data_IF_607664574939
#
_entry.id   IF_607664574939
#
_cell.length_a   1.000
_cell.length_b   1.000
_cell.length_c   1.000
_cell.angle_alpha   90.00
_cell.angle_beta   90.00
_cell.angle_gamma   90.00
#
_symmetry.space_group_name_H-M   'P 1'
#
loop_
_entity.id
_entity.type
_entity.pdbx_description
1 polymer ?
#
# COMPACT_ATOMS: atom_id res chain seq x y z
N UNK A 1 28.83 -16.41 -4.71
CA UNK A 1 27.26 -15.41 -4.36
C UNK A 1 26.61 -15.81 -2.76
N UNK A 2 27.94 -15.00 -2.18
CA UNK A 2 27.30 -14.48 -0.70
C UNK A 2 26.64 -12.84 -0.60
N UNK A 3 25.60 -13.12 0.38
CA UNK A 3 24.97 -11.93 0.48
C UNK A 3 24.09 -11.55 -0.42
N UNK A 4 23.22 -12.35 -1.17
CA UNK A 4 21.91 -11.67 -1.85
C UNK A 4 20.25 -12.60 -1.37
N UNK A 5 19.99 -12.07 -0.17
CA UNK A 5 18.78 -12.61 -0.11
C UNK A 5 17.81 -12.06 -1.36
N UNK A 6 16.48 -13.24 -1.19
CA UNK A 6 15.70 -13.06 -2.66
C UNK A 6 14.86 -11.67 -2.26
N UNK A 7 14.25 -11.04 -3.70
CA UNK A 7 13.42 -9.94 -3.45
C UNK A 7 11.96 -10.93 -4.39
N UNK A 8 10.85 -10.90 -3.07
CA UNK A 8 9.91 -11.76 -3.80
C UNK A 8 8.69 -10.81 -3.87
N UNK A 9 7.90 -11.31 -5.09
CA UNK A 9 6.08 -10.71 -5.15
C UNK A 9 5.74 -11.89 -5.08
N UNK A 10 4.14 -11.86 -4.37
CA UNK A 10 3.48 -13.09 -4.15
C UNK A 10 1.94 -12.19 -4.34
N UNK A 11 0.85 -12.71 -5.18
CA UNK A 11 -0.25 -12.56 -5.14
C UNK A 11 -1.02 -13.92 -4.57
N UNK A 12 -1.62 -13.21 -3.32
CA UNK A 12 -2.38 -13.88 -2.58
C UNK A 12 -4.07 -14.01 -2.83
N UNK A 13 -4.93 -14.83 -2.50
CA UNK A 13 -6.05 -14.91 -2.44
C UNK A 13 -6.71 -16.18 -1.84
N UNK A 14 -7.12 -16.69 -0.47
CA UNK A 14 -7.19 -17.44 0.26
C UNK A 14 -5.96 -18.60 0.44
N UNK A 15 -4.99 -18.85 -1.19
CA UNK A 15 -3.86 -19.46 -1.38
C UNK A 15 -3.05 -18.65 -1.94
N UNK A 16 -1.59 -18.42 -2.52
CA UNK A 16 -1.29 -18.21 -3.32
C UNK A 16 -1.28 -18.52 -5.01
N UNK A 17 -1.81 -17.49 -5.51
CA UNK A 17 -2.04 -17.57 -6.94
C UNK A 17 -1.03 -17.36 -7.66
N UNK A 18 0.02 -16.44 -7.64
CA UNK A 18 1.26 -16.43 -8.38
C UNK A 18 2.11 -16.06 -7.63
N UNK A 19 4.25 -16.43 -7.95
CA UNK A 19 4.85 -15.48 -7.23
C UNK A 19 5.56 -15.15 -8.19
N UNK A 20 6.78 -14.33 -7.48
CA UNK A 20 8.08 -14.08 -8.68
C UNK A 20 9.02 -13.61 -7.89
N UNK A 21 10.14 -13.62 -8.49
CA UNK A 21 11.45 -13.06 -8.19
C UNK A 21 11.89 -12.24 -8.20
N UNK A 22 12.60 -11.23 -7.94
CA UNK A 22 13.35 -10.04 -8.78
C UNK A 22 14.61 -10.33 -9.31
N UNK A 23 14.71 -10.44 -10.39
CA UNK A 23 16.19 -10.79 -11.07
C UNK A 23 17.27 -9.45 -11.69
N UNK A 24 18.01 -8.73 -10.73
CA UNK A 24 18.84 -8.26 -10.53
C UNK A 24 19.64 -8.47 -12.30
N UNK A 25 19.45 -8.87 -12.61
CA UNK A 25 20.70 -9.43 -14.05
C UNK A 25 20.10 -9.02 -15.38
N UNK A 26 18.48 -8.80 -15.45
CA UNK A 26 17.56 -8.65 -16.84
C UNK A 26 16.48 -6.81 -15.70
N UNK A 27 16.87 -7.06 -14.74
CA UNK A 27 16.27 -5.66 -13.86
C UNK A 27 14.35 -6.12 -13.85
N UNK A 28 13.85 -7.32 -13.83
CA UNK A 28 12.36 -7.56 -13.83
C UNK A 28 11.92 -8.38 -13.14
N UNK A 29 10.65 -8.64 -12.42
CA UNK A 29 10.67 -9.76 -12.12
C UNK A 29 10.32 -11.29 -12.66
N UNK A 30 11.08 -12.25 -12.67
CA UNK A 30 10.90 -13.86 -13.03
C UNK A 30 9.80 -14.46 -12.51
N UNK A 31 8.54 -15.06 -13.10
CA UNK A 31 7.79 -16.05 -12.51
C UNK A 31 8.12 -17.28 -11.98
N UNK A 32 7.68 -17.48 -10.53
CA UNK A 32 7.91 -18.90 -10.07
C UNK A 32 6.97 -20.10 -10.12
N UNK A 33 7.15 -20.86 -10.30
CA UNK A 33 6.60 -22.02 -11.47
C UNK A 33 6.17 -22.79 -9.31
N UNK A 34 5.03 -23.73 -9.49
CA UNK A 34 4.91 -25.09 -8.95
C UNK A 34 4.59 -24.48 -7.55
N UNK A 35 4.47 -23.14 -7.46
CA UNK A 35 3.23 -22.37 -5.78
C UNK A 35 2.52 -21.59 -5.76
N UNK A 36 1.63 -22.22 -7.29
CA UNK A 36 0.20 -21.81 -6.77
C UNK A 36 -0.90 -23.19 -5.58
N UNK A 37 -1.75 -22.24 -4.98
CA UNK A 37 -2.41 -23.01 -3.90
C UNK A 37 -1.67 -22.91 -2.66
N UNK A 38 -0.30 -23.05 -2.33
CA UNK A 38 0.14 -22.82 -1.82
C UNK A 38 0.16 -21.82 -0.24
N UNK A 39 0.23 -22.30 0.83
CA UNK A 39 0.74 -21.56 1.68
C UNK A 39 1.52 -20.33 1.62
N UNK A 40 1.74 -18.90 2.17
CA UNK A 40 2.50 -17.93 2.06
C UNK A 40 3.83 -18.47 2.55
N UNK A 41 3.61 -19.44 3.44
CA UNK A 41 4.93 -19.80 4.05
C UNK A 41 5.60 -20.97 2.93
N UNK A 42 4.94 -22.16 2.37
CA UNK A 42 4.92 -22.99 1.84
C UNK A 42 5.90 -22.16 0.62
N UNK A 43 5.34 -21.28 -0.15
CA UNK A 43 5.54 -20.51 -1.31
C UNK A 43 7.39 -20.05 -0.93
N UNK A 44 7.28 -19.58 -0.33
CA UNK A 44 8.62 -18.46 0.31
C UNK A 44 9.62 -19.75 0.72
N UNK A 45 9.49 -21.04 0.95
CA UNK A 45 10.40 -21.63 1.52
C UNK A 45 10.59 -22.70 0.24
N UNK A 46 9.32 -22.83 -0.64
CA UNK A 46 9.88 -23.65 -1.89
C UNK A 46 11.00 -22.41 -3.16
N UNK A 47 10.59 -20.97 -3.06
CA UNK A 47 10.88 -20.70 -3.88
C UNK A 47 12.72 -20.14 -3.11
N UNK A 48 12.94 -20.16 -1.85
CA UNK A 48 14.22 -19.79 -1.18
C UNK A 48 15.00 -21.60 -1.84
N UNK A 49 14.21 -22.62 -1.28
CA UNK A 49 14.91 -23.59 -1.92
C UNK A 49 15.15 -23.95 -3.34
N UNK A 50 14.23 -23.63 -4.44
CA UNK A 50 14.57 -23.22 -5.99
C UNK A 50 15.93 -22.83 -5.98
N UNK A 51 15.74 -21.84 -5.58
CA UNK A 51 17.39 -20.37 -5.64
C UNK A 51 18.26 -20.66 -5.05
N UNK A 52 18.43 -21.62 -4.23
CA UNK A 52 19.72 -21.91 -3.47
C UNK A 52 20.00 -20.95 -2.46
N UNK A 53 19.09 -20.43 -1.76
CA UNK A 53 18.76 -19.10 -0.91
C UNK A 53 18.60 -19.26 -0.13
N UNK A 54 18.86 -18.97 1.23
CA UNK A 54 18.51 -19.28 2.52
C UNK A 54 18.08 -17.96 3.24
N UNK A 55 17.69 -17.08 2.70
CA UNK A 55 16.91 -15.44 3.27
C UNK A 55 16.34 -14.61 2.22
N UNK A 56 15.32 -13.89 2.45
CA UNK A 56 14.55 -13.55 2.06
C UNK A 56 14.78 -11.98 2.39
N UNK A 57 15.30 -11.13 1.67
CA UNK A 57 15.67 -9.55 1.33
C UNK A 57 14.70 -8.38 1.36
N UNK A 58 13.43 -8.59 0.87
CA UNK A 58 12.51 -8.36 0.75
C UNK A 58 11.21 -9.06 0.26
N UNK A 59 10.16 -8.89 0.64
CA UNK A 59 8.69 -9.70 0.40
C UNK A 59 7.82 -8.79 0.04
N UNK A 60 6.62 -8.94 -0.60
CA UNK A 60 5.81 -7.83 -0.82
C UNK A 60 4.42 -9.05 -1.11
N UNK A 61 3.17 -9.16 -0.27
CA UNK A 61 2.16 -10.03 -0.34
C UNK A 61 1.15 -9.06 -1.23
N UNK A 62 0.48 -9.16 -2.16
CA UNK A 62 -0.55 -8.45 -2.08
C UNK A 62 -1.47 -9.12 -2.30
N UNK A 63 -2.96 -8.67 -1.42
CA UNK A 63 -4.05 -9.39 -1.43
C UNK A 63 -5.37 -8.57 -1.91
N UNK A 64 -6.82 -8.84 -2.40
CA UNK A 64 -7.53 -8.74 -2.34
C UNK A 64 -8.48 -8.33 -0.93
N UNK A 65 -8.02 -8.61 0.16
CA UNK A 65 -8.75 -8.43 1.41
C UNK A 65 -8.39 -7.54 2.16
N UNK A 66 -9.35 -6.61 2.81
CA UNK A 66 -9.21 -5.28 3.51
C UNK A 66 -9.52 -6.04 4.96
N UNK A 67 -9.60 -7.26 5.56
CA UNK A 67 -10.02 -7.64 6.70
C UNK A 67 -8.72 -7.50 7.50
N UNK A 68 -8.64 -7.18 9.13
CA UNK A 68 -7.44 -7.18 9.76
C UNK A 68 -7.13 -9.21 10.56
N UNK A 69 -8.22 -9.90 9.66
CA UNK A 69 -8.36 -11.24 10.49
C UNK A 69 -7.30 -11.96 9.61
N UNK A 70 -7.61 -11.72 7.68
CA UNK A 70 -6.89 -12.55 6.79
C UNK A 70 -5.45 -11.92 6.54
N UNK A 71 -5.32 -10.49 6.88
CA UNK A 71 -4.08 -9.64 6.62
C UNK A 71 -3.09 -10.27 7.93
N UNK A 72 -3.61 -10.56 9.15
CA UNK A 72 -3.17 -11.40 10.07
C UNK A 72 -2.74 -12.97 10.37
N UNK A 73 -3.67 -13.28 9.37
CA UNK A 73 -2.96 -14.74 8.72
C UNK A 73 -2.06 -14.96 7.63
N UNK A 74 -1.93 -13.97 6.86
CA UNK A 74 -0.55 -13.42 5.83
C UNK A 74 0.64 -13.23 6.38
N UNK A 75 0.20 -12.73 7.31
CA UNK A 75 1.61 -11.94 8.37
C UNK A 75 2.15 -12.82 8.98
N UNK A 76 1.40 -13.66 10.06
CA UNK A 76 1.94 -14.83 10.67
C UNK A 76 2.42 -16.31 10.04
N UNK A 77 1.93 -16.63 8.68
CA UNK A 77 2.54 -17.16 7.21
C UNK A 77 4.27 -16.51 7.17
N UNK A 78 4.04 -15.24 7.15
CA UNK A 78 5.51 -14.50 6.38
C UNK A 78 6.54 -14.57 7.50
N UNK A 79 6.10 -14.52 8.91
CA UNK A 79 7.14 -14.64 10.44
C UNK A 79 7.43 -16.20 10.18
N UNK A 80 6.51 -17.27 9.86
CA UNK A 80 6.64 -19.01 9.60
C UNK A 80 7.63 -19.26 8.61
N UNK A 81 7.89 -18.16 7.49
CA UNK A 81 9.05 -18.39 6.81
C UNK A 81 10.26 -17.57 7.24
N UNK A 82 10.59 -16.87 8.56
CA UNK A 82 11.62 -16.33 8.98
C UNK A 82 11.60 -14.99 8.03
N UNK A 83 10.87 -14.91 7.55
CA UNK A 83 10.94 -12.70 7.24
C UNK A 83 10.69 -11.68 8.05
N UNK A 84 11.74 -10.76 8.47
CA UNK A 84 11.58 -10.08 9.67
C UNK A 84 10.68 -9.25 9.29
N UNK A 85 9.63 -8.84 10.09
CA UNK A 85 8.91 -7.63 10.28
C UNK A 85 9.27 -6.17 9.63
N UNK A 86 10.42 -5.82 9.23
CA UNK A 86 11.04 -5.10 8.63
C UNK A 86 11.38 -5.40 7.41
N UNK A 87 11.19 -6.62 6.40
CA UNK A 87 11.67 -6.90 5.34
C UNK A 87 10.17 -7.08 4.42
N UNK A 88 9.19 -7.37 4.71
CA UNK A 88 8.19 -7.41 4.25
C UNK A 88 6.82 -6.17 4.27
N UNK A 89 6.34 -5.75 3.37
CA UNK A 89 4.59 -5.41 3.37
C UNK A 89 3.74 -6.32 2.84
N UNK A 90 2.31 -5.70 3.45
CA UNK A 90 1.39 -6.49 2.84
C UNK A 90 0.43 -5.51 1.89
N UNK A 91 0.05 -5.40 0.84
CA UNK A 91 -0.43 -4.72 -0.16
C UNK A 91 -2.03 -4.95 -0.58
N UNK A 92 -2.76 -3.72 -1.13
CA UNK A 92 -3.87 -3.82 -1.67
C UNK A 92 -3.68 -3.90 -3.20
N UNK A 93 -4.03 -4.52 -4.31
CA UNK A 93 -4.44 -5.07 -5.61
C UNK A 93 -4.22 -3.65 -6.57
N UNK A 94 -4.71 -2.16 -5.90
CA UNK A 94 -4.34 -1.40 -6.57
C UNK A 94 -3.05 -0.88 -6.39
N UNK A 95 -2.37 -0.28 -4.83
CA UNK A 95 -0.78 -0.16 -4.73
C UNK A 95 -0.17 -1.37 -5.66
N UNK A 96 -0.26 -2.46 -5.64
CA UNK A 96 0.64 -3.09 -6.50
C UNK A 96 0.49 -2.75 -7.95
N UNK A 97 -1.06 -2.93 -8.65
CA UNK A 97 -1.16 -1.84 -9.58
C UNK A 97 -0.33 -0.54 -9.67
N UNK A 98 -0.12 0.17 -8.90
CA UNK A 98 0.56 1.61 -9.20
C UNK A 98 1.93 1.47 -8.84
N UNK A 99 2.31 -0.23 -7.81
CA UNK A 99 3.53 -0.16 -8.38
C UNK A 99 4.40 -0.79 -9.59
N UNK A 100 3.24 -1.56 -10.44
CA UNK A 100 3.44 -1.79 -11.70
C UNK A 100 4.01 -1.13 -12.75
N UNK A 101 2.86 -0.26 -12.48
CA UNK A 101 2.57 0.80 -13.98
C UNK A 101 3.58 1.86 -13.69
N UNK A 102 4.28 2.23 -12.43
CA UNK A 102 4.70 3.65 -12.45
C UNK A 102 6.40 2.88 -12.30
N UNK A 103 6.60 1.52 -12.15
CA UNK A 103 8.31 1.02 -12.81
C UNK A 103 8.24 1.21 -13.92
N UNK A 104 7.27 0.96 -14.72
CA UNK A 104 6.90 1.25 -16.20
C UNK A 104 7.97 2.48 -16.85
N UNK A 105 8.49 2.43 -18.25
CA UNK A 105 8.76 4.04 -18.92
C UNK A 105 7.34 5.14 -18.91
N UNK A 106 8.40 6.65 -18.04
CA UNK A 106 7.47 7.45 -18.06
C UNK A 106 6.51 7.78 -19.30
N UNK A 107 6.47 7.52 -20.33
CA UNK A 107 5.63 7.41 -21.07
C UNK A 107 4.38 6.75 -21.21
N UNK A 108 4.28 5.58 -20.73
CA UNK A 108 3.30 4.71 -20.21
C UNK A 108 2.52 5.04 -19.33
N UNK A 109 2.96 5.92 -18.21
CA UNK A 109 1.89 6.69 -17.73
C UNK A 109 1.88 8.18 -17.10
N UNK A 110 2.62 8.85 -18.70
CA UNK A 110 2.50 10.34 -18.28
C UNK A 110 1.06 11.19 -18.29
N UNK A 111 0.01 10.73 -19.42
CA UNK A 111 -1.20 10.67 -18.69
C UNK A 111 -2.64 10.42 -17.91
N UNK A 112 -1.24 9.55 -16.87
CA UNK A 112 -2.28 8.38 -16.19
C UNK A 112 -2.31 7.41 -16.77
N UNK A 113 -2.33 6.30 -15.70
CA UNK A 113 -2.85 4.77 -16.48
C UNK A 113 -4.77 4.39 -16.31
N UNK A 114 -4.69 3.83 -16.42
CA UNK A 114 -6.21 2.63 -16.52
C UNK A 114 -5.81 1.31 -16.07
N UNK A 115 -6.75 0.86 -15.54
CA UNK A 115 -7.12 -0.57 -15.16
C UNK A 115 -8.53 -0.58 -15.37
N UNK A 116 -8.44 -2.18 -15.89
CA UNK A 116 -9.80 -2.97 -16.01
C UNK A 116 -9.60 -4.14 -15.69
N UNK A 117 -9.92 -4.90 -14.61
CA UNK A 117 -9.78 -5.50 -14.04
C UNK A 117 -11.65 -6.65 -14.41
N UNK A 118 -12.05 -7.27 -15.28
CA UNK A 118 -13.25 -8.03 -15.43
C UNK A 118 -12.99 -9.55 -15.06
N UNK A 119 -13.62 -9.34 -14.15
CA UNK A 119 -14.06 -11.01 -13.86
C UNK A 119 -15.18 -11.76 -14.08
N UNK A 120 -15.73 -11.72 -15.52
CA UNK A 120 -16.25 -12.47 -16.11
C UNK A 120 -17.83 -11.43 -15.87
N UNK A 121 -18.26 -11.25 -15.28
CA UNK A 121 -19.51 -10.45 -14.69
C UNK A 121 -19.42 -8.71 -14.43
N UNK A 122 -18.60 -8.19 -13.49
CA UNK A 122 -18.35 -7.09 -13.29
C UNK A 122 -17.00 -6.58 -13.87
N UNK A 123 -16.97 -5.24 -14.16
CA UNK A 123 -15.59 -4.94 -14.73
C UNK A 123 -15.40 -3.67 -13.60
N UNK A 124 -14.14 -3.95 -12.91
CA UNK A 124 -13.88 -2.51 -12.53
C UNK A 124 -12.78 -2.00 -12.76
N UNK A 125 -13.28 -0.38 -12.78
CA UNK A 125 -12.15 0.29 -14.11
C UNK A 125 -11.36 1.41 -12.52
N UNK A 126 -10.01 1.58 -13.06
CA UNK A 126 -9.44 2.57 -11.93
C UNK A 126 -8.90 3.06 -12.89
N UNK A 127 -8.35 4.61 -12.37
CA UNK A 127 -7.44 5.55 -13.59
C UNK A 127 -6.52 5.94 -12.12
N UNK A 128 -5.35 5.64 -12.35
CA UNK A 128 -4.46 6.09 -11.67
C UNK A 128 -3.37 7.16 -12.47
N UNK A 129 -3.10 8.72 -11.62
CA UNK A 129 -2.27 9.63 -12.15
C UNK A 129 -1.78 10.85 -11.29
N UNK A 130 -0.65 11.04 -11.74
CA UNK A 130 -0.14 12.32 -10.70
C UNK A 130 -0.89 13.20 -10.39
N UNK A 131 -0.58 13.77 -9.26
CA UNK A 131 -1.23 15.18 -8.47
C UNK A 131 -0.12 15.60 -8.11
N UNK A 132 0.27 17.12 -8.41
CA UNK A 132 1.19 17.82 -7.68
C UNK A 132 1.15 18.94 -6.70
N UNK A 133 1.14 19.04 -5.41
CA UNK A 133 1.21 19.63 -4.37
C UNK A 133 2.07 20.11 -3.37
N UNK A 134 2.35 21.34 -3.44
CA UNK A 134 3.70 22.05 -2.47
C UNK A 134 4.76 21.31 -3.30
N UNK A 135 5.39 21.00 -4.30
CA UNK A 135 6.54 20.33 -5.03
C UNK A 135 6.68 18.43 -4.70
N UNK A 136 5.42 18.26 -4.10
CA UNK A 136 5.46 16.84 -3.88
C UNK A 136 4.58 15.96 -4.82
N UNK A 137 5.26 14.82 -5.17
CA UNK A 137 3.82 14.06 -6.34
C UNK A 137 2.99 13.11 -5.73
N UNK A 138 1.59 13.24 -5.88
CA UNK A 138 0.68 11.92 -5.32
C UNK A 138 0.37 11.15 -6.29
N UNK A 139 0.38 9.71 -6.59
CA UNK A 139 -0.75 9.04 -7.58
C UNK A 139 -1.82 9.05 -6.64
N UNK A 140 -2.90 9.20 -7.42
CA UNK A 140 -4.15 9.18 -6.99
C UNK A 140 -4.99 8.42 -7.25
N UNK A 141 -5.94 7.68 -7.09
CA UNK A 141 -6.66 6.97 -8.00
C UNK A 141 -8.37 7.26 -7.77
N UNK A 142 -8.73 7.22 -9.17
CA UNK A 142 -10.26 7.44 -9.52
C UNK A 142 -10.71 5.82 -9.91
N UNK A 143 -11.62 5.70 -8.99
CA UNK A 143 -12.93 4.58 -9.15
C UNK A 143 -13.93 4.83 -9.54
N UNK A 144 -14.20 4.02 -10.87
CA UNK A 144 -15.46 4.27 -11.56
C UNK A 144 -16.35 2.88 -10.82
N UNK A 145 -17.71 3.71 -11.14
CA UNK A 145 -18.77 3.07 -10.11
C UNK A 145 -18.42 1.31 -11.20
N UNK A 146 -18.65 -0.04 -10.62
CA UNK A 146 -18.52 -1.15 -11.45
C UNK A 146 -20.08 -1.24 -12.16
N UNK A 147 -19.23 -1.91 -13.30
CA UNK A 147 -20.21 -1.76 -14.42
C UNK A 147 -20.54 -3.57 -14.67
N UNK A 148 -21.66 -3.43 -14.51
CA UNK A 148 -22.08 -4.96 -14.27
C UNK A 148 -22.26 -5.73 -15.92
N UNK A 149 -21.85 -6.29 -16.34
CA UNK A 149 -21.42 -7.75 -17.37
C UNK A 149 -21.65 -8.86 -17.19
N UNK A 150 -23.19 -9.31 -16.86
CA UNK A 150 -23.61 -10.50 -16.78
C UNK A 150 -24.64 -10.99 -18.21
N UNK A 151 -23.68 -10.84 -19.44
CA UNK A 151 -24.10 -11.52 -20.68
C UNK A 151 -23.61 -12.67 -21.32
N UNK A 152 -24.51 -13.51 -21.93
CA UNK A 152 -23.90 -14.99 -22.39
C UNK A 152 -23.99 -14.78 -23.80
N UNK A 153 -24.30 -13.30 -24.37
CA UNK A 153 -24.35 -13.78 -25.66
C UNK A 153 -23.15 -12.45 -26.25
N UNK A 154 -21.86 -13.59 -26.78
CA UNK A 154 -20.66 -12.92 -26.71
C UNK A 154 -20.38 -11.91 -27.77
N UNK A 155 -21.20 -11.59 -28.91
CA UNK A 155 -21.43 -10.35 -29.60
C UNK A 155 -22.01 -9.23 -28.65
N UNK A 156 -22.53 -9.42 -28.14
CA UNK A 156 -23.51 -8.25 -26.82
C UNK A 156 -22.74 -7.90 -26.36
N UNK A 157 -21.69 -9.20 -25.44
CA UNK A 157 -20.99 -8.68 -24.59
C UNK A 157 -19.55 -7.28 -25.25
N UNK A 158 -19.50 -8.22 -26.00
CA UNK A 158 -18.06 -7.34 -26.68
C UNK A 158 -18.23 -6.32 -27.01
N UNK A 159 -19.70 -5.75 -27.72
CA UNK A 159 -20.21 -4.58 -28.06
C UNK A 159 -20.46 -3.37 -26.99
N UNK A 160 -21.01 -4.44 -26.05
CA UNK A 160 -21.05 -3.59 -24.19
C UNK A 160 -19.74 -2.97 -23.86
N UNK A 161 -18.81 -4.21 -23.77
CA UNK A 161 -17.75 -3.34 -23.31
C UNK A 161 -16.98 -2.57 -24.18
N UNK A 162 -17.16 -2.49 -25.59
CA UNK A 162 -16.41 -1.27 -26.54
C UNK A 162 -17.14 -0.45 -26.41
N UNK A 163 -18.43 -0.24 -26.03
CA UNK A 163 -19.56 1.30 -25.69
C UNK A 163 -19.03 1.98 -24.62
N UNK A 164 -18.82 0.83 -23.34
CA UNK A 164 -18.45 1.31 -21.58
C UNK A 164 -17.12 1.89 -22.44
N UNK A 165 -15.80 1.07 -22.99
CA UNK A 165 -14.27 1.55 -22.82
C UNK A 165 -14.54 2.89 -23.55
N UNK A 166 -15.48 3.22 -25.26
CA UNK A 166 -15.78 4.09 -26.23
C UNK A 166 -15.98 5.25 -25.08
N UNK A 167 -16.91 5.57 -24.09
CA UNK A 167 -17.57 6.43 -23.18
C UNK A 167 -16.45 6.88 -21.88
N UNK A 168 -15.60 5.47 -21.77
CA UNK A 168 -14.26 6.00 -19.88
C UNK A 168 -13.90 6.86 -20.63
N UNK A 169 -13.13 6.36 -22.07
CA UNK A 169 -11.91 7.26 -22.39
C UNK A 169 -12.35 8.37 -23.32
N UNK A 170 -13.53 8.96 -23.51
CA UNK A 170 -14.06 10.30 -23.86
C UNK A 170 -13.83 11.62 -22.61
N UNK A 171 -13.82 10.98 -21.49
CA UNK A 171 -13.84 11.92 -20.33
C UNK A 171 -12.27 11.63 -19.32
N UNK A 172 -11.66 10.26 -19.45
CA UNK A 172 -10.51 9.84 -19.07
C UNK A 172 -9.54 9.58 -19.52
N UNK A 173 -8.29 10.75 -19.94
CA UNK A 173 -7.06 10.68 -20.61
C UNK A 173 -6.43 9.05 -19.87
N UNK A 174 -5.65 8.49 -20.21
CA UNK A 174 -4.32 8.12 -19.98
C UNK A 174 -3.52 7.34 -20.80
N UNK A 175 -2.26 7.33 -20.57
CA UNK A 175 -0.90 6.87 -21.95
C UNK A 175 -0.95 5.16 -21.72
N UNK A 176 -2.08 4.44 -21.11
CA UNK A 176 -1.56 3.15 -21.18
C UNK A 176 -3.31 2.61 -20.63
N UNK A 177 -3.69 1.48 -20.83
CA UNK A 177 -4.81 0.60 -20.82
C UNK A 177 -4.46 -1.07 -20.34
N UNK A 178 -4.61 -1.10 -19.00
CA UNK A 178 -4.30 -2.35 -18.65
C UNK A 178 -5.44 -3.50 -18.21
N UNK A 179 -5.51 -4.51 -18.74
CA UNK A 179 -7.13 -5.41 -18.96
C UNK A 179 -6.33 -6.69 -17.98
N UNK A 180 -7.23 -7.15 -17.38
CA UNK A 180 -6.94 -8.14 -16.21
C UNK A 180 -8.04 -8.97 -16.13
N UNK A 181 -7.67 -10.28 -15.38
CA UNK A 181 -8.82 -11.00 -14.90
C UNK A 181 -9.38 -11.75 -15.63
N UNK A 182 -10.43 -12.72 -15.02
CA UNK A 182 -10.84 -13.80 -15.86
C UNK A 182 -11.98 -13.01 -17.33
N UNK A 183 -12.33 -12.14 -17.17
CA UNK A 183 -13.38 -11.73 -18.15
C UNK A 183 -12.44 -11.27 -19.48
N UNK A 184 -11.03 -10.62 -19.38
CA UNK A 184 -10.07 -10.79 -19.97
C UNK A 184 -8.78 -11.79 -20.52
N UNK A 185 -8.88 -12.67 -19.72
CA UNK A 185 -8.20 -14.06 -20.10
C UNK A 185 -8.68 -14.57 -21.53
N UNK A 186 -8.74 -14.11 -22.96
CA UNK A 186 -8.75 -14.44 -24.01
C UNK A 186 -7.70 -14.31 -25.07
N UNK A 187 -7.83 -15.43 -25.73
CA UNK A 187 -6.84 -15.51 -26.72
C UNK A 187 -6.67 -14.08 -27.93
N UNK A 188 -7.45 -13.34 -28.34
CA UNK A 188 -7.86 -12.29 -28.75
C UNK A 188 -8.92 -11.58 -28.28
N UNK A 189 -8.80 -10.39 -27.99
CA UNK A 189 -10.10 -9.10 -28.23
C UNK A 189 -10.55 -9.28 -29.53
N UNK A 190 -11.82 -8.76 -29.06
CA UNK A 190 -13.10 -8.12 -30.43
C UNK A 190 -12.23 -6.57 -31.16
N UNK A 191 -12.42 -6.99 -32.50
CA UNK A 191 -11.55 -5.93 -33.06
C UNK A 191 -12.20 -4.57 -32.61
N UNK A 192 -13.29 -4.18 -32.94
CA UNK A 192 -14.26 -2.98 -32.26
C UNK A 192 -13.45 -2.40 -31.04
N UNK A 193 -13.48 -3.10 -29.59
CA UNK A 193 -12.29 -3.27 -28.40
C UNK A 193 -10.99 -2.75 -28.90
N UNK A 194 -10.50 -4.27 -29.43
CA UNK A 194 -9.12 -3.04 -29.80
C UNK A 194 -8.47 -2.14 -30.09
N UNK A 195 -9.92 -1.81 -31.41
CA UNK A 195 -9.47 -0.16 -31.67
C UNK A 195 -9.85 0.63 -30.78
N UNK A 196 -10.77 0.52 -30.37
CA UNK A 196 -11.35 1.80 -29.04
C UNK A 196 -9.81 1.83 -27.73
N UNK A 197 -9.53 0.67 -27.50
CA UNK A 197 -8.39 0.69 -26.21
C UNK A 197 -6.92 1.57 -26.77
N UNK A 198 -6.95 0.75 -28.34
CA UNK A 198 -5.33 2.07 -28.62
C UNK A 198 -5.56 3.36 -28.93
N UNK A 199 -6.63 3.89 -29.22
CA UNK A 199 -7.19 4.90 -29.37
C UNK A 199 -5.94 6.21 -28.95
N UNK A 200 -4.64 6.03 -29.35
CA UNK A 200 -4.05 7.23 -28.73
C UNK A 200 -3.63 7.18 -27.55
N UNK A 201 -3.39 5.61 -27.03
CA UNK A 201 -2.74 4.95 -25.59
C UNK A 201 -2.49 3.85 -26.41
N UNK A 202 -1.49 2.88 -25.38
CA UNK A 202 -1.10 1.63 -25.44
C UNK A 202 -1.93 0.72 -24.85
N UNK A 203 -2.45 -0.63 -25.20
CA UNK A 203 -2.94 -1.51 -24.35
C UNK A 203 -2.44 -2.64 -24.15
N UNK A 204 -2.43 -3.02 -22.76
CA UNK A 204 -2.07 -4.39 -22.31
C UNK A 204 -2.66 -4.82 -22.01
N UNK A 205 -2.65 -6.85 -22.34
CA UNK A 205 -3.56 -7.32 -21.70
C UNK A 205 -2.43 -8.56 -20.96
N UNK A 206 -2.96 -9.11 -19.48
CA UNK A 206 -2.22 -10.25 -18.97
C UNK A 206 -2.38 -9.98 -17.49
N UNK A 207 -2.47 -11.38 -17.16
CA UNK A 207 -3.04 -11.84 -15.44
C UNK A 207 -1.71 -11.59 -14.56
N UNK A 208 -1.02 -11.17 -14.91
CA UNK A 208 0.11 -11.39 -13.78
C UNK A 208 0.96 -10.08 -13.54
N UNK A 209 0.00 -9.09 -13.56
CA UNK A 209 -0.12 -7.83 -13.03
C UNK A 209 0.29 -7.27 -11.41
N UNK A 210 -1.05 -7.84 -10.78
CA UNK A 210 -0.94 -7.62 -9.22
C UNK A 210 0.37 -8.41 -8.70
N UNK A 211 0.44 -9.60 -9.34
CA UNK A 211 2.49 -10.35 -8.67
C UNK A 211 3.56 -9.76 -9.12
N UNK A 212 3.26 -9.13 -10.33
CA UNK A 212 4.59 -8.19 -10.91
C UNK A 212 4.61 -6.63 -10.35
N UNK A 213 3.66 -6.06 -10.01
CA UNK A 213 3.31 -5.30 -8.82
C UNK A 213 3.95 -5.51 -7.42
N UNK A 214 3.39 -6.55 -6.98
CA UNK A 214 4.20 -6.74 -5.53
C UNK A 214 5.62 -6.84 -5.57
N UNK A 215 6.09 -7.62 -6.59
CA UNK A 215 7.53 -7.85 -6.90
C UNK A 215 8.30 -6.39 -6.79
N UNK A 216 8.07 -5.49 -7.56
CA UNK A 216 8.08 -4.38 -8.02
C UNK A 216 8.09 -3.41 -6.58
N UNK A 217 7.28 -3.31 -5.36
CA UNK A 217 6.97 -3.22 -4.66
C UNK A 217 8.06 -3.70 -3.36
N UNK A 218 8.50 -4.64 -3.40
CA UNK A 218 9.42 -5.56 -2.52
C UNK A 218 10.71 -4.74 -3.18
N UNK A 219 10.88 -4.54 -4.23
CA UNK A 219 12.43 -4.17 -4.57
C UNK A 219 12.51 -2.51 -4.20
N UNK A 220 11.48 -2.07 -4.77
CA UNK A 220 11.51 -0.27 -4.16
C UNK A 220 11.40 -0.12 -2.65
N UNK A 221 11.21 -1.14 -1.67
CA UNK A 221 11.50 -0.70 -0.18
C UNK A 221 12.65 -1.02 -0.53
N UNK A 222 13.61 -1.73 -1.19
CA UNK A 222 15.38 -1.64 -0.95
C UNK A 222 16.40 -0.51 -1.87
N UNK A 223 15.20 -0.07 -2.67
CA UNK A 223 16.00 0.66 -3.78
C UNK A 223 15.91 2.50 -3.46
N UNK A 224 14.59 2.19 -3.12
CA UNK A 224 13.81 3.82 -2.91
C UNK A 224 14.12 5.04 -4.12
N UNK A 225 13.94 4.28 -5.81
CA UNK A 225 14.18 4.61 -6.93
C UNK A 225 12.45 5.44 -7.63
N UNK A 226 11.91 4.68 -7.71
CA UNK A 226 10.40 4.65 -8.17
C UNK A 226 9.46 5.79 -7.39
N UNK A 227 9.89 5.44 -6.45
CA UNK A 227 8.68 6.96 -5.63
C UNK A 227 9.86 7.54 -4.94
N UNK A 228 10.75 8.35 -5.37
CA UNK A 228 11.64 9.52 -4.63
C UNK A 228 10.68 10.69 -5.19
N UNK A 229 10.56 11.10 -3.71
CA UNK A 229 9.40 12.55 -3.61
C UNK A 229 7.73 12.24 -4.20
N UNK A 230 7.70 10.68 -4.16
CA UNK A 230 6.37 10.44 -4.66
C UNK A 230 5.73 9.84 -3.56
N UNK A 231 4.03 9.64 -3.45
CA UNK A 231 3.24 9.29 -2.78
C UNK A 231 2.08 8.36 -3.08
N UNK A 232 1.77 7.03 -2.87
CA UNK A 232 0.89 6.42 -3.27
C UNK A 232 -0.73 6.99 -2.35
N UNK A 233 -1.70 7.89 -3.05
CA UNK A 233 -2.79 7.83 -2.33
C UNK A 233 -3.85 7.27 -3.37
N UNK A 234 -4.10 5.89 -2.93
CA UNK A 234 -5.25 5.00 -3.31
C UNK A 234 -5.75 4.23 -2.34
N UNK A 235 -6.59 3.29 -2.69
CA UNK A 235 -7.13 2.84 -1.49
C UNK A 235 -6.52 1.72 -0.65
N UNK A 236 -6.66 1.27 0.51
CA UNK A 236 -5.68 0.89 1.59
C UNK A 236 -4.83 1.61 2.00
N UNK A 237 -4.56 3.07 1.51
CA UNK A 237 -3.45 3.61 2.10
C UNK A 237 -3.78 4.66 2.81
N UNK A 238 -2.97 5.39 4.14
CA UNK A 238 -3.22 6.23 4.98
C UNK A 238 -2.68 7.49 3.90
N UNK A 239 -4.10 8.75 4.16
CA UNK A 239 -4.03 9.99 3.03
C UNK A 239 -3.32 11.12 4.16
N UNK A 240 -2.83 10.33 5.04
CA UNK A 240 -2.46 11.89 5.96
C UNK A 240 -0.78 11.71 6.71
N UNK A 241 -0.21 12.65 7.11
CA UNK A 241 0.55 12.26 8.06
C UNK A 241 0.29 12.51 9.55
N UNK A 242 0.72 11.88 10.25
CA UNK A 242 0.29 12.14 11.66
C UNK A 242 1.43 12.21 12.19
N UNK A 243 1.96 13.55 12.86
CA UNK A 243 3.00 14.36 13.21
C UNK A 243 2.46 14.84 14.59
N UNK A 244 4.05 15.00 15.36
CA UNK A 244 3.83 15.71 16.87
C UNK A 244 5.24 16.77 16.82
N UNK A 245 5.07 17.74 17.47
CA UNK A 245 5.75 19.01 17.41
C UNK A 245 6.97 18.18 18.72
N UNK A 246 8.22 18.23 17.96
CA UNK A 246 9.17 17.79 19.71
C UNK A 246 10.40 18.60 19.82
N UNK A 247 11.34 18.30 20.71
CA UNK A 247 12.58 19.47 20.59
C UNK A 247 13.72 18.12 20.67
N UNK A 248 14.21 18.46 19.53
CA UNK A 248 15.45 17.37 19.70
C UNK A 248 16.89 18.07 19.55
N UNK A 249 17.29 17.97 20.74
CA UNK A 249 18.52 18.70 21.11
C UNK A 249 18.58 20.28 21.15
N UNK A 250 17.29 20.67 21.81
CA UNK A 250 16.72 21.59 22.29
C UNK A 250 16.27 22.68 20.89
N UNK A 251 16.90 22.19 19.71
CA UNK A 251 15.65 22.59 18.53
C UNK A 251 14.31 21.81 18.30
N UNK A 252 13.02 22.55 18.41
CA UNK A 252 11.75 22.56 17.43
C UNK A 252 12.11 21.42 16.18
N UNK A 253 11.47 20.56 15.97
CA UNK A 253 11.15 19.96 14.90
C UNK A 253 9.71 18.92 14.81
N UNK A 254 9.55 18.60 13.79
CA UNK A 254 8.44 17.73 13.47
C UNK A 254 8.24 15.96 13.65
N UNK A 255 8.11 15.26 14.52
CA UNK A 255 8.39 14.28 14.49
C UNK A 255 7.37 13.61 13.54
N UNK A 256 7.27 12.56 12.79
CA UNK A 256 6.52 11.98 11.83
C UNK A 256 6.14 10.72 12.53
N UNK A 257 4.74 10.99 12.98
CA UNK A 257 3.99 9.19 13.98
C UNK A 257 3.71 8.26 12.74
N UNK A 258 2.89 8.38 11.55
CA UNK A 258 2.60 8.38 10.35
C UNK A 258 3.05 9.15 8.98
N UNK A 259 3.70 8.04 8.28
CA UNK A 259 3.71 8.79 6.88
C UNK A 259 1.94 8.27 5.97
N UNK A 260 2.02 9.63 4.96
CA UNK A 260 0.84 9.66 4.31
C UNK A 260 1.79 8.60 3.28
N UNK A 261 0.49 7.39 2.61
CA UNK A 261 1.04 6.94 1.59
C UNK A 261 1.31 5.05 2.50
N UNK A 262 1.32 5.44 3.57
CA UNK A 262 1.19 4.00 4.39
C UNK A 262 0.28 2.92 3.53
N UNK A 263 0.65 1.74 3.66
CA UNK A 263 -0.27 1.12 3.76
C UNK A 263 -1.30 0.55 4.99
N UNK A 264 -2.36 0.56 4.88
CA UNK A 264 -2.62 1.08 6.68
C UNK A 264 -2.51 0.11 7.35
N UNK A 265 -2.86 -1.27 7.20
CA UNK A 265 -2.09 -2.63 8.12
C UNK A 265 -0.52 -2.41 8.12
N UNK A 266 0.08 -1.62 7.05
CA UNK A 266 1.26 -1.69 7.93
C UNK A 266 1.62 -0.36 8.84
N UNK A 267 0.81 0.57 8.79
CA UNK A 267 0.29 1.75 9.70
C UNK A 267 0.55 1.66 10.60
N UNK A 268 1.42 1.23 11.70
CA UNK A 268 2.02 0.83 12.99
C UNK A 268 3.50 1.71 13.35
N UNK A 269 3.16 2.60 14.09
CA UNK A 269 4.13 2.78 15.23
C UNK A 269 4.90 3.16 16.02
N UNK A 270 5.36 2.74 17.04
CA UNK A 270 5.84 3.44 18.17
C UNK A 270 6.78 3.97 18.65
N UNK A 271 7.09 4.95 19.94
CA UNK A 271 7.93 6.11 19.82
C UNK A 271 7.99 6.84 21.22
N UNK A 272 9.43 6.62 21.96
CA UNK A 272 8.94 6.78 23.63
C UNK A 272 9.15 8.13 23.41
N UNK A 273 8.66 9.46 24.15
CA UNK A 273 8.75 10.76 24.06
C UNK A 273 9.05 10.88 26.20
N UNK A 274 10.07 12.05 26.33
CA UNK A 274 9.87 12.58 27.61
C UNK A 274 9.16 14.15 27.39
N UNK A 275 8.71 14.23 28.34
CA UNK A 275 6.78 15.17 28.23
C UNK A 275 7.74 15.69 29.77
N UNK A 276 7.47 17.38 29.59
CA UNK A 276 7.33 18.26 30.65
C UNK A 276 6.03 19.41 31.19
N UNK A 277 5.80 19.57 32.07
CA UNK A 277 4.79 20.13 32.41
C UNK A 277 3.35 20.29 31.03
N UNK A 278 2.98 19.21 30.75
CA UNK A 278 2.30 19.24 30.02
C UNK A 278 1.18 18.27 30.58
N UNK A 279 -0.28 18.77 30.50
CA UNK A 279 -1.60 17.84 30.64
C UNK A 279 -2.34 17.40 29.36
N UNK A 280 -2.20 17.68 27.78
CA UNK A 280 -2.93 17.58 27.07
C UNK A 280 -1.32 17.24 25.32
N UNK A 281 -1.55 16.55 24.96
CA UNK A 281 -0.75 16.09 24.21
C UNK A 281 -1.14 16.34 22.62
N UNK A 282 -0.76 17.33 21.61
CA UNK A 282 -1.22 17.57 20.55
C UNK A 282 -0.71 16.37 19.13
N UNK A 283 -1.81 15.90 18.61
CA UNK A 283 -1.30 15.31 17.07
C UNK A 283 -1.81 16.37 16.56
N UNK A 284 -0.84 16.81 15.08
CA UNK A 284 -1.06 17.70 14.22
C UNK A 284 -1.22 16.41 12.89
N UNK A 285 -2.44 16.19 12.28
CA UNK A 285 -2.61 15.69 10.83
C UNK A 285 -3.02 16.54 9.33
N UNK A 286 -1.79 16.18 8.61
CA UNK A 286 -1.35 17.05 7.48
C UNK A 286 -1.90 16.35 6.54
N UNK A 287 -2.64 17.35 5.56
CA UNK A 287 -3.45 16.53 4.37
C UNK A 287 -2.57 16.91 3.31
N UNK A 288 -2.21 16.28 2.52
CA UNK A 288 -1.39 16.26 0.85
C UNK A 288 -1.97 17.85 0.74
N UNK A 289 -3.50 18.46 0.73
CA UNK A 289 -3.12 19.59 0.15
C UNK A 289 -2.45 20.85 1.39
N UNK A 290 -2.12 20.52 2.57
CA UNK A 290 -1.54 21.18 3.51
C UNK A 290 -2.46 21.94 4.50
N UNK A 291 -3.85 21.67 3.91
CA UNK A 291 -4.29 21.65 4.99
C UNK A 291 -4.34 20.77 6.27
N UNK A 292 -3.97 21.57 7.69
CA UNK A 292 -3.98 20.61 9.11
C UNK A 292 -5.14 20.96 10.19
N UNK A 293 -5.39 19.73 10.76
CA UNK A 293 -6.17 19.27 12.13
C UNK A 293 -5.44 18.87 12.85
N UNK A 294 -5.66 19.37 14.13
CA UNK A 294 -4.91 19.12 15.24
C UNK A 294 -5.73 18.30 16.36
N UNK A 295 -5.61 16.85 16.55
CA UNK A 295 -6.20 16.36 17.30
C UNK A 295 -5.74 16.42 19.31
N UNK A 296 -6.19 16.81 20.08
CA UNK A 296 -5.71 16.52 21.31
C UNK A 296 -6.20 15.66 22.38
N UNK A 297 -5.21 15.04 22.89
CA UNK A 297 -5.62 13.91 23.94
C UNK A 297 -5.11 14.42 25.05
N UNK A 298 -5.79 14.31 25.66
CA UNK A 298 -6.15 14.53 27.74
C UNK A 298 -5.39 13.15 28.08
N UNK A 299 -3.86 14.13 28.72
CA UNK A 299 -3.10 13.02 29.42
C UNK A 299 -2.80 13.07 30.94
N UNK A 300 -3.99 14.18 31.66
CA UNK A 300 -3.58 14.74 32.45
C UNK A 300 -4.22 13.27 33.70
N UNK A 301 -4.48 12.25 33.62
CA UNK A 301 -4.30 11.24 34.00
C UNK A 301 -3.41 10.48 34.63
N UNK A 302 -2.16 11.04 34.17
CA UNK A 302 -0.65 10.67 33.88
C UNK A 302 -0.15 11.76 35.39
N UNK A 303 0.61 10.85 36.18
CA UNK A 303 1.06 12.14 37.65
C UNK A 303 2.20 12.87 37.13
N UNK A 304 1.50 14.13 37.77
CA UNK A 304 2.57 15.26 37.46
C UNK A 304 4.14 14.69 38.60
N UNK A 305 4.84 14.98 37.52
CA UNK A 305 6.31 14.89 37.84
C UNK A 305 7.01 15.83 37.34
N UNK A 306 7.86 16.62 38.23
CA UNK A 306 8.60 17.53 37.76
C UNK A 306 9.48 17.76 37.20
N UNK A 307 10.03 18.92 36.01
CA UNK A 307 10.66 18.62 35.07
C UNK A 307 10.70 17.42 34.51
N UNK A 308 11.74 17.13 33.56
CA UNK A 308 11.58 16.10 32.38
C UNK A 308 11.76 14.63 32.91
N UNK A 309 10.95 14.20 33.85
CA UNK A 309 10.89 13.14 34.67
C UNK A 309 9.81 12.10 34.35
N UNK A 310 9.34 12.15 33.40
CA UNK A 310 7.81 11.30 32.60
C UNK A 310 8.41 11.07 31.23
N UNK A 311 8.74 9.77 31.08
CA UNK A 311 8.84 9.05 29.58
C UNK A 311 7.45 8.37 29.22
N UNK A 312 7.01 8.95 28.28
CA UNK A 312 5.75 8.10 27.56
C UNK A 312 5.82 7.80 26.84
N UNK A 313 5.20 6.23 26.18
CA UNK A 313 5.11 5.65 24.81
C UNK A 313 3.75 6.10 24.24
N UNK A 314 4.14 6.90 23.03
CA UNK A 314 3.01 7.04 22.12
C UNK A 314 3.43 6.15 20.75
N UNK A 315 2.00 5.06 20.95
CA UNK A 315 1.24 4.01 19.69
C UNK A 315 0.70 4.87 18.73
N UNK A 316 0.48 4.82 17.38
CA UNK A 316 -0.02 5.32 16.58
C UNK A 316 -0.44 3.61 15.65
N UNK A 317 -1.56 3.42 15.52
CA UNK A 317 -1.69 1.83 14.75
C UNK A 317 -2.92 2.52 14.13
N UNK A 318 -3.47 2.36 13.12
CA UNK A 318 -4.29 2.22 12.08
C UNK A 318 -4.89 0.92 12.55
N UNK A 319 -6.39 1.18 12.32
CA UNK A 319 -7.64 0.05 12.35
C UNK A 319 -8.37 0.55 10.70
N UNK A 320 -8.21 0.97 10.17
CA UNK A 320 -8.79 0.95 8.83
C UNK A 320 -7.91 2.11 8.01
N UNK A 321 -7.86 2.38 6.66
CA UNK A 321 -7.44 3.56 5.72
C UNK A 321 -8.00 5.05 6.14
N UNK A 322 -8.94 4.76 7.05
CA UNK A 322 -9.78 5.78 7.63
C UNK A 322 -9.27 6.48 9.22
N UNK A 323 -8.99 5.90 9.77
CA UNK A 323 -9.26 5.43 11.28
C UNK A 323 -7.73 4.99 12.10
N UNK A 324 -6.94 5.82 12.57
CA UNK A 324 -6.34 5.20 13.72
C UNK A 324 -6.40 5.54 15.22
N UNK A 325 -5.69 4.46 15.99
CA UNK A 325 -5.89 4.59 17.35
C UNK A 325 -4.37 5.17 17.73
N UNK A 326 -4.73 6.09 18.88
CA UNK A 326 -3.18 6.65 19.41
C UNK A 326 -3.62 5.91 21.03
N UNK A 327 -2.55 5.57 21.67
CA UNK A 327 -2.51 4.94 23.08
C UNK A 327 -0.93 6.05 23.63
N UNK A 328 -1.24 5.95 24.47
CA UNK A 328 -0.19 6.71 25.37
C UNK A 328 -0.23 6.10 27.01
N UNK A 329 1.30 5.73 26.92
CA UNK A 329 0.81 4.76 27.89
C UNK A 329 2.42 5.35 28.95
N UNK A 330 2.13 5.82 29.90
CA UNK A 330 2.85 6.17 31.09
C UNK A 330 4.34 5.08 31.43
N UNK A 331 5.68 5.52 31.18
CA UNK A 331 6.78 4.62 31.29
C UNK A 331 7.34 4.95 32.76
N UNK A 332 6.95 5.86 33.12
CA UNK A 332 7.89 6.92 34.26
C UNK A 332 9.47 6.87 33.94
N UNK A 333 10.08 6.96 34.73
CA UNK A 333 11.57 7.15 34.33
C UNK A 333 12.23 6.62 34.63
N UNK A 334 12.44 5.26 34.49
CA UNK A 334 13.27 4.31 35.43
C UNK A 334 13.08 3.84 36.53
N UNK A 335 14.47 3.69 37.68
CA UNK A 335 13.87 3.42 38.86
C UNK A 335 13.80 4.61 39.75
N UNK A 336 14.00 5.90 38.88
CA UNK A 336 13.45 7.25 39.63
C UNK A 336 12.65 7.94 39.67
N UNK A 337 11.24 7.01 38.80
CA UNK A 337 9.87 7.44 38.62
C UNK A 337 9.17 5.81 38.25
N UNK A 338 8.55 5.33 38.99
CA UNK A 338 7.84 4.54 37.95
C UNK A 338 6.44 4.49 37.71
N UNK A 339 6.44 3.73 36.97
CA UNK A 339 5.40 3.94 35.79
C UNK A 339 4.04 4.09 36.66
N UNK A 340 3.26 4.54 36.34
CA UNK A 340 1.58 4.73 37.07
C UNK A 340 0.79 3.57 36.48
N UNK A 341 1.13 2.74 35.34
CA UNK A 341 0.25 1.99 34.82
C UNK A 341 -0.83 2.74 34.18
N UNK A 342 -0.62 3.94 33.53
CA UNK A 342 -1.96 4.79 32.81
C UNK A 342 -1.72 4.21 31.57
N UNK A 343 -2.50 4.04 30.81
CA UNK A 343 -2.83 3.84 29.41
C UNK A 343 -4.12 4.96 29.10
N UNK A 344 -3.39 5.73 27.97
CA UNK A 344 -4.97 6.40 27.29
C UNK A 344 -5.05 6.52 26.09
N UNK A 345 -6.37 6.10 25.71
CA UNK A 345 -6.38 5.59 24.07
C UNK A 345 -7.78 6.53 23.34
N UNK A 346 -7.08 6.99 22.53
CA UNK A 346 -7.95 7.89 21.68
C UNK A 346 -7.94 7.98 20.44
N UNK A 347 -9.26 7.66 19.41
CA UNK A 347 -9.62 7.20 18.13
C UNK A 347 -9.07 8.69 17.55
N UNK A 348 -8.60 8.59 16.35
CA UNK A 348 -8.39 9.81 15.49
C UNK A 348 -8.88 9.47 13.79
N UNK A 349 -10.01 9.80 13.86
CA UNK A 349 -10.63 10.35 12.28
C UNK A 349 -9.77 11.07 11.09
N UNK A 350 -9.84 10.05 10.13
CA UNK A 350 -8.91 10.17 8.93
C UNK A 350 -9.60 10.19 7.68
N UNK A 351 -11.40 10.34 8.11
CA UNK A 351 -12.36 10.12 6.80
C UNK A 351 -12.46 11.40 6.03
N UNK A 352 -12.27 12.59 6.61
CA UNK A 352 -11.68 14.13 6.25
C UNK A 352 -10.87 14.45 4.86
N UNK A 353 -9.89 13.17 5.30
CA UNK A 353 -8.48 13.28 4.87
C UNK A 353 -8.79 12.72 3.09
N UNK A 354 -9.97 12.53 2.61
CA UNK A 354 -10.14 12.65 0.95
C UNK A 354 -9.95 13.47 0.29
N UNK A 355 -8.84 12.79 -0.89
CA UNK A 355 -8.12 13.64 -1.46
C UNK A 355 -8.93 13.39 -3.02
#
# INVERSE_FOLDING_TARGET
MEGRGLIIGIEYDNAVKQACVYDMRINAPVACEDVKELSVNDAVKRICNKYGVDSVKSLCVTTGSDTKEELDKISRQIDMAGVRKNDYMIIGRIQSFAYYAYSQRKELYKAGVALMDYDGKVIDTYRLFYNTVDNSQYIQEQKEQQYILDEDNESTKWRRITEYVTQYFEGNTASSVYLTGTGFDVERLDDGLAKALVSGRKAYMGQNLYVRGACFAAYERISGKVFDNVYLLVDGCIKANIEVDIKEQGKPMRFRMIKLGTDWYMAKRSADFIIEDMTMLTLRIMLPDGKAMDKVIDISSIPYREGKTTRIRLTIEAVSQDKCVATVEDLGFGELFASSGRIITNEIDLSEASV
#
